data_IF_750314788954
#
_entry.id   IF_750314788954
#
_cell.length_a   1.000
_cell.length_b   1.000
_cell.length_c   1.000
_cell.angle_alpha   90.00
_cell.angle_beta   90.00
_cell.angle_gamma   90.00
#
_symmetry.space_group_name_H-M   'P 1'
#
loop_
_entity.id
_entity.type
_entity.pdbx_description
1 polymer ?
#
# COMPACT_ATOMS: atom_id res chain seq x y z
N UNK A 1 23.20 -4.19 -15.09
CA UNK A 1 23.61 -2.75 -14.28
C UNK A 1 21.69 -2.36 -14.23
N UNK A 2 21.43 -2.66 -13.17
CA UNK A 2 20.11 -2.79 -13.29
C UNK A 2 19.11 -1.37 -12.69
N UNK A 3 18.30 -1.11 -13.45
CA UNK A 3 17.78 0.68 -13.43
C UNK A 3 16.40 0.14 -12.26
N UNK A 4 16.40 0.00 -11.27
CA UNK A 4 15.40 0.48 -9.90
C UNK A 4 15.50 1.82 -9.53
N UNK A 5 14.37 2.44 -10.39
CA UNK A 5 14.13 3.74 -9.76
C UNK A 5 12.18 3.75 -9.14
N UNK A 6 12.33 3.94 -8.34
CA UNK A 6 10.64 4.16 -7.69
C UNK A 6 10.01 5.39 -8.12
N UNK A 7 9.12 5.52 -8.30
CA UNK A 7 7.94 6.32 -8.60
C UNK A 7 8.73 7.72 -8.64
N UNK A 8 8.50 7.84 -7.37
CA UNK A 8 8.79 9.40 -6.50
C UNK A 8 10.64 9.71 -7.32
N UNK A 9 10.95 8.78 -6.98
CA UNK A 9 12.91 9.16 -7.39
C UNK A 9 12.48 9.69 -9.00
N UNK A 10 12.07 8.92 -9.82
CA UNK A 10 11.76 9.17 -11.31
C UNK A 10 11.36 10.52 -11.39
N UNK A 11 10.48 11.04 -10.78
CA UNK A 11 9.88 12.21 -10.45
C UNK A 11 10.10 13.91 -9.37
N UNK A 12 11.30 13.19 -8.72
CA UNK A 12 11.82 14.11 -7.74
C UNK A 12 10.68 14.94 -6.70
N UNK A 13 9.03 14.36 -6.87
CA UNK A 13 7.96 14.93 -6.44
C UNK A 13 7.40 14.25 -4.68
N UNK A 14 7.24 14.27 -4.15
CA UNK A 14 6.30 13.36 -3.20
C UNK A 14 4.67 12.25 -3.63
N UNK A 15 4.58 11.19 -3.59
CA UNK A 15 3.62 10.65 -4.23
C UNK A 15 3.12 9.84 -2.30
N UNK A 16 2.00 9.84 -2.67
CA UNK A 16 0.73 9.17 -1.78
C UNK A 16 0.31 7.98 -2.12
N UNK A 17 0.36 7.49 -1.32
CA UNK A 17 -0.68 5.57 -1.76
C UNK A 17 -1.51 5.71 -1.03
N UNK A 18 -2.85 5.51 -0.93
CA UNK A 18 -4.21 5.60 -0.35
C UNK A 18 -5.33 4.96 -0.61
N UNK A 19 -6.33 4.34 0.21
CA UNK A 19 -7.32 3.66 -0.33
C UNK A 19 -8.04 4.62 -1.22
N UNK A 20 -8.55 3.61 -2.08
CA UNK A 20 -10.03 4.76 -2.98
C UNK A 20 -10.95 4.07 -3.34
N UNK A 21 -12.00 4.41 -3.09
CA UNK A 21 -13.22 3.60 -3.46
C UNK A 21 -13.97 4.45 -5.05
N UNK A 22 -13.20 5.59 -5.35
CA UNK A 22 -13.92 6.04 -6.99
C UNK A 22 -12.43 6.57 -7.20
N UNK A 23 -11.28 5.43 -7.30
CA UNK A 23 -10.03 6.11 -8.34
C UNK A 23 -9.58 7.23 -8.62
N UNK A 24 -10.36 8.31 -7.79
CA UNK A 24 -9.75 9.71 -8.33
C UNK A 24 -9.30 10.23 -6.95
N UNK A 25 -10.18 9.85 -5.82
CA UNK A 25 -9.23 10.94 -4.53
C UNK A 25 -9.06 9.48 -3.41
N UNK A 26 -8.60 10.06 -2.51
CA UNK A 26 -7.92 9.02 -1.09
C UNK A 26 -9.34 9.03 -0.57
N UNK A 27 -9.61 7.57 -0.07
CA UNK A 27 -10.97 7.56 0.68
C UNK A 27 -11.64 5.64 0.83
N UNK A 28 -12.05 5.69 1.76
CA UNK A 28 -13.02 3.98 2.09
C UNK A 28 -11.59 3.25 2.59
N UNK A 29 -11.67 1.87 1.98
CA UNK A 29 -10.75 0.99 2.87
C UNK A 29 -10.15 0.40 1.77
N UNK A 30 -8.62 -0.58 1.81
CA UNK A 30 -7.89 -1.02 1.37
C UNK A 30 -8.24 -2.46 0.12
N UNK A 31 -9.25 -2.80 1.08
CA UNK A 31 -10.20 -3.73 -0.06
C UNK A 31 -10.93 -3.05 -1.05
N UNK A 32 -11.22 -1.77 -1.19
CA UNK A 32 -12.11 -1.18 -2.50
C UNK A 32 -11.36 -0.84 -3.59
N UNK A 33 -10.17 -0.84 -3.47
CA UNK A 33 -9.09 -0.23 -4.20
C UNK A 33 -8.13 0.60 -3.48
N UNK A 34 -6.78 1.04 -4.25
CA UNK A 34 -5.88 2.02 -4.22
C UNK A 34 -5.32 2.67 -5.29
N UNK A 35 -5.09 4.15 -4.67
CA UNK A 35 -4.67 4.62 -5.66
C UNK A 35 -2.81 5.14 -5.40
N UNK A 36 -2.13 5.64 -6.50
CA UNK A 36 -0.81 6.54 -6.17
C UNK A 36 -1.43 7.57 -6.87
N UNK A 37 -0.87 8.32 -6.01
CA UNK A 37 -1.10 10.38 -6.40
C UNK A 37 0.49 11.19 -6.32
N UNK A 38 0.51 11.93 -6.74
CA UNK A 38 1.54 13.22 -6.40
C UNK A 38 1.16 14.06 -5.92
N UNK A 39 1.63 14.23 -4.96
CA UNK A 39 0.84 15.58 -3.67
C UNK A 39 1.11 16.94 -4.15
N UNK A 40 1.70 17.23 -5.27
CA UNK A 40 1.88 18.38 -5.76
C UNK A 40 0.64 18.93 -6.94
N UNK A 41 -0.11 18.27 -7.43
CA UNK A 41 -0.86 18.12 -8.34
C UNK A 41 -2.53 17.56 -8.29
N UNK A 42 -2.10 16.42 -7.18
CA UNK A 42 -3.47 15.42 -6.99
C UNK A 42 -4.13 15.01 -8.44
N UNK A 43 -2.56 14.53 -9.08
CA UNK A 43 -3.16 13.63 -10.25
C UNK A 43 -2.75 12.21 -10.01
N UNK A 44 -3.35 11.22 -10.51
CA UNK A 44 -3.50 9.97 -10.07
C UNK A 44 -2.38 9.37 -11.19
N UNK A 45 -1.58 9.01 -10.20
CA UNK A 45 -0.22 8.32 -11.35
C UNK A 45 -0.96 6.94 -11.53
N UNK A 46 -1.52 6.22 -10.61
CA UNK A 46 -1.90 3.99 -11.06
C UNK A 46 -2.86 4.21 -9.96
N UNK A 47 -3.71 3.62 -11.02
CA UNK A 47 -4.93 2.75 -9.91
C UNK A 47 -5.01 1.02 -10.00
N UNK A 48 -5.25 0.80 -8.37
CA UNK A 48 -5.06 -0.60 -8.40
C UNK A 48 -6.81 -1.16 -8.05
N UNK A 49 -7.82 -1.14 -8.83
CA UNK A 49 -9.05 -2.18 -8.43
C UNK A 49 -8.66 -3.56 -6.86
N UNK A 50 -10.36 -2.84 -6.57
CA UNK A 50 -10.37 -4.24 -4.90
C UNK A 50 -9.98 -5.28 -5.80
N UNK A 51 -8.95 -6.13 -4.45
CA UNK A 51 -8.63 -7.37 -4.55
C UNK A 51 -10.42 -7.73 -5.16
N UNK A 52 -9.46 -9.45 -4.92
CA UNK A 52 -10.41 -10.60 -4.95
C UNK A 52 -11.45 -10.41 -3.83
N UNK A 53 -12.76 -11.20 -4.28
CA UNK A 53 -13.55 -11.03 -2.95
C UNK A 53 -13.68 -12.16 -1.89
N UNK A 54 -13.58 -11.68 -0.41
CA UNK A 54 -13.07 -12.53 0.27
C UNK A 54 -11.65 -12.13 0.69
N UNK A 55 -11.17 -10.76 0.21
CA UNK A 55 -9.56 -10.67 0.84
C UNK A 55 -10.06 -9.70 1.98
N UNK A 56 -8.93 -9.72 2.89
CA UNK A 56 -8.98 -8.89 3.91
C UNK A 56 -7.44 -7.84 3.58
N UNK A 57 -7.90 -6.75 4.19
CA UNK A 57 -6.04 -6.11 4.07
C UNK A 57 -6.06 -5.15 5.51
N UNK A 58 -5.34 -5.53 6.19
CA UNK A 58 -5.18 -5.26 7.93
C UNK A 58 -4.14 -4.02 8.04
N UNK A 59 -4.11 -3.05 8.53
CA UNK A 59 -3.17 -2.02 8.34
C UNK A 59 -3.26 -1.99 10.00
N UNK A 60 -1.36 -2.32 10.30
CA UNK A 60 -1.35 -1.80 11.94
C UNK A 60 -1.12 -0.72 12.03
N UNK A 61 -1.68 -0.23 13.52
CA UNK A 61 -1.03 1.44 13.70
C UNK A 61 -2.64 2.39 13.50
N UNK A 62 -3.00 2.73 12.35
CA UNK A 62 -3.66 3.65 12.00
C UNK A 62 -4.63 2.85 10.75
N UNK A 63 -5.65 1.75 10.98
CA UNK A 63 -6.77 1.76 9.91
C UNK A 63 -6.71 2.29 9.01
N UNK A 64 -6.73 2.20 7.47
CA UNK A 64 -6.99 2.35 5.93
C UNK A 64 -6.31 4.11 6.20
N UNK A 65 -5.08 4.21 6.29
CA UNK A 65 -4.05 5.50 6.62
C UNK A 65 -3.43 5.39 5.38
N UNK A 66 -3.19 6.53 4.60
CA UNK A 66 -2.61 7.20 3.48
C UNK A 66 -0.94 6.60 3.70
N UNK A 67 -0.37 5.88 3.28
CA UNK A 67 1.28 6.10 2.98
C UNK A 67 1.67 6.99 1.99
N UNK A 68 2.74 7.73 2.62
CA UNK A 68 3.22 8.93 1.96
C UNK A 68 4.82 8.45 1.68
N UNK A 69 5.53 8.85 0.55
CA UNK A 69 6.97 8.91 0.33
C UNK A 69 6.94 10.49 -0.15
N UNK A 70 8.17 10.89 0.58
CA UNK A 70 8.81 12.43 -0.28
C UNK A 70 9.75 12.45 -1.62
N UNK A 71 10.06 13.28 -2.16
CA UNK A 71 10.63 13.35 -2.94
C UNK A 71 11.78 12.45 -3.38
N UNK A 72 13.00 11.88 -2.64
CA UNK A 72 13.71 10.40 -2.51
C UNK A 72 13.21 9.37 -1.86
N UNK A 73 12.03 9.21 -2.03
CA UNK A 73 11.32 8.11 -2.08
C UNK A 73 11.08 7.42 -0.50
N UNK A 74 11.77 8.23 0.45
CA UNK A 74 11.58 7.67 1.82
C UNK A 74 10.56 8.04 2.11
N UNK A 75 9.93 7.30 3.35
CA UNK A 75 8.61 7.14 4.22
C UNK A 75 8.52 8.23 4.89
N UNK A 76 7.79 8.93 4.53
CA UNK A 76 7.67 10.45 5.65
C UNK A 76 5.63 10.41 6.69
N UNK A 77 5.61 8.88 6.11
CA UNK A 77 4.26 9.11 7.17
C UNK A 77 4.61 7.75 8.39
N UNK A 78 3.50 7.53 9.04
CA UNK A 78 3.73 6.82 10.46
C UNK A 78 4.51 5.48 9.84
N UNK A 79 5.07 4.42 10.90
CA UNK A 79 5.60 3.11 10.33
C UNK A 79 3.94 2.27 9.76
N UNK A 80 4.26 1.91 8.86
CA UNK A 80 2.89 1.09 8.26
C UNK A 80 3.34 -1.09 7.81
N UNK A 81 3.23 -1.14 8.51
CA UNK A 81 2.42 -2.62 8.25
C UNK A 81 0.96 -2.70 7.05
N UNK A 82 1.30 -4.03 6.09
CA UNK A 82 -0.46 -4.41 5.95
C UNK A 82 -0.17 -6.05 5.86
N UNK A 83 -0.89 -6.42 6.84
CA UNK A 83 -1.13 -8.18 6.68
C UNK A 83 -2.45 -8.21 5.29
N UNK A 84 -2.16 -8.81 4.66
CA UNK A 84 -2.65 -9.10 2.99
C UNK A 84 -3.61 -10.95 3.45
N UNK A 85 -5.03 -11.26 3.49
CA UNK A 85 -5.16 -12.45 3.48
C UNK A 85 -6.42 -12.99 2.24
N UNK A 86 -7.05 -13.83 2.10
CA UNK A 86 -8.28 -14.16 1.56
C UNK A 86 -9.11 -15.02 2.43
N UNK A 87 -10.31 -14.88 1.78
CA UNK A 87 -11.37 -16.00 2.59
C UNK A 87 -10.72 -17.75 2.64
N UNK A 88 -10.48 -18.68 3.70
CA UNK A 88 -10.41 -19.87 3.43
C UNK A 88 -8.77 -19.67 3.68
N UNK A 89 -7.61 -18.35 4.02
CA UNK A 89 -6.24 -18.49 3.93
C UNK A 89 -6.19 -19.62 5.24
N UNK A 90 -4.72 -20.39 4.62
CA UNK A 90 -4.65 -21.50 5.41
C UNK A 90 -2.91 -21.69 5.73
N UNK A 91 -2.60 -21.96 6.49
CA UNK A 91 -1.11 -21.99 7.01
C UNK A 91 -0.55 -20.51 6.23
N UNK A 92 0.74 -20.61 6.14
CA UNK A 92 1.61 -19.56 5.96
C UNK A 92 1.51 -18.89 4.08
N UNK A 93 0.25 -18.62 3.97
CA UNK A 93 -0.52 -17.62 3.07
C UNK A 93 -1.17 -16.33 2.92
N UNK A 94 -0.64 -15.92 4.17
CA UNK A 94 -0.70 -14.57 3.98
C UNK A 94 0.18 -13.92 3.68
N UNK A 95 0.16 -12.22 3.43
CA UNK A 95 1.11 -11.73 3.26
C UNK A 95 1.67 -10.67 3.76
N UNK A 96 2.76 -10.28 4.36
CA UNK A 96 3.05 -9.11 5.14
C UNK A 96 3.52 -8.50 4.67
N UNK A 97 3.41 -7.05 4.21
CA UNK A 97 3.91 -5.62 3.86
C UNK A 97 4.47 -4.98 4.91
N UNK A 98 5.61 -5.17 4.91
CA UNK A 98 6.56 -3.54 5.52
C UNK A 98 6.51 -2.34 4.70
N UNK A 99 6.59 -1.27 5.13
CA UNK A 99 7.23 -0.04 4.47
C UNK A 99 8.41 0.34 5.48
N UNK A 100 9.27 0.10 5.44
CA UNK A 100 10.49 0.98 5.68
C UNK A 100 10.50 2.09 6.02
N UNK A 101 11.38 3.10 6.84
CA UNK A 101 11.72 4.57 7.02
C UNK A 101 12.48 4.98 5.43
N UNK A 102 13.53 3.65 5.28
CA UNK A 102 13.88 4.54 3.83
C UNK A 102 13.06 4.16 2.50
N UNK A 103 11.74 4.29 2.48
CA UNK A 103 10.86 3.66 1.65
C UNK A 103 11.27 1.97 1.16
N UNK A 104 11.71 1.76 1.74
CA UNK A 104 11.84 -0.13 1.25
C UNK A 104 10.63 -0.88 1.64
N UNK A 105 10.23 -1.31 0.71
CA UNK A 105 9.02 -2.11 0.90
C UNK A 105 9.99 -3.95 1.07
N UNK A 106 8.99 -4.48 2.01
CA UNK A 106 9.90 -5.38 1.98
C UNK A 106 8.38 -6.17 2.08
N UNK A 107 8.17 -7.86 0.99
CA UNK A 107 7.09 -8.76 1.25
C UNK A 107 7.38 -9.99 1.79
N UNK A 108 6.58 -10.27 2.76
CA UNK A 108 6.67 -11.77 3.63
C UNK A 108 5.73 -12.59 3.45
N UNK A 109 5.83 -14.11 3.67
CA UNK A 109 4.68 -14.76 3.48
C UNK A 109 4.33 -15.22 5.11
N UNK A 110 3.91 -14.85 5.67
CA UNK A 110 2.90 -15.24 7.70
C UNK A 110 1.95 -15.86 7.13
N UNK A 111 1.68 -16.18 8.69
CA UNK A 111 0.48 -17.38 8.79
C UNK A 111 -0.72 -16.31 8.93
N UNK A 112 -1.80 -17.32 8.33
CA UNK A 112 -3.53 -16.36 8.19
C UNK A 112 -3.85 -15.93 9.04
N UNK A 113 -4.47 -15.13 9.84
CA UNK A 113 -4.97 -14.40 10.77
C UNK A 113 -6.49 -15.08 11.02
N UNK A 114 -6.96 -14.97 10.33
CA UNK A 114 -8.26 -15.79 10.19
C UNK A 114 -8.49 -17.10 9.59
N UNK A 115 -8.65 -17.94 10.67
CA UNK A 115 -8.57 -19.41 10.23
C UNK A 115 -10.01 -20.03 10.28
N UNK A 116 -11.11 -19.36 9.38
CA UNK A 116 -12.67 -19.25 9.04
C UNK A 116 -12.45 -20.47 7.91
#
# INVERSE_FOLDING_TARGET
MTQRGSEAVKRGAPVTVCPSENDTECGGVWTDGWITIIDDTSGVLRVWRAPAAGAAVNQTGTANSAIRFGALGQRVSADTRLDIEVAGCRGNRARRLDVGPAGRISVQRVACTVET
#
